data_IF_447451376271
#
_entry.id   IF_447451376271
#
_cell.length_a   1.000
_cell.length_b   1.000
_cell.length_c   1.000
_cell.angle_alpha   90.00
_cell.angle_beta   90.00
_cell.angle_gamma   90.00
#
_symmetry.space_group_name_H-M   'P 1'
#
loop_
_entity.id
_entity.type
_entity.pdbx_description
1 polymer ?
#
# COMPACT_ATOMS: atom_id res chain seq x y z
N UNK A 1 8.12 31.93 3.89
CA UNK A 1 8.89 31.38 4.43
C UNK A 1 8.53 30.03 5.11
N UNK A 2 6.97 30.26 6.18
CA UNK A 2 6.04 29.03 6.61
C UNK A 2 5.80 28.19 5.29
N UNK A 3 5.16 28.48 4.34
CA UNK A 3 4.91 27.61 3.13
C UNK A 3 5.79 26.33 2.53
N UNK A 4 7.17 26.75 2.81
CA UNK A 4 8.27 25.97 2.62
C UNK A 4 8.72 25.22 3.77
N UNK A 5 8.68 25.60 4.92
CA UNK A 5 8.95 24.88 6.07
C UNK A 5 7.59 23.54 6.14
N UNK A 6 6.67 24.07 6.16
CA UNK A 6 5.34 23.36 6.07
C UNK A 6 5.45 22.25 4.64
N UNK A 7 6.14 22.00 3.78
CA UNK A 7 6.37 21.13 2.83
C UNK A 7 7.56 20.45 3.05
N UNK A 8 8.27 21.03 3.58
CA UNK A 8 9.43 20.21 4.00
C UNK A 8 9.39 18.81 4.96
N UNK A 9 8.35 19.51 6.02
CA UNK A 9 7.46 18.46 7.10
C UNK A 9 6.46 17.67 6.67
N UNK A 10 6.01 18.09 5.36
CA UNK A 10 5.21 16.87 4.80
C UNK A 10 6.05 15.72 3.95
N UNK A 11 7.08 16.30 3.26
CA UNK A 11 7.75 15.42 2.65
C UNK A 11 8.56 14.42 3.44
N UNK A 12 8.93 14.85 4.78
CA UNK A 12 9.54 13.90 6.12
C UNK A 12 8.87 12.62 6.60
N UNK A 13 7.22 13.46 6.56
CA UNK A 13 6.40 12.68 6.89
C UNK A 13 6.02 11.32 6.11
N UNK A 14 5.98 12.31 4.65
CA UNK A 14 6.02 10.81 3.35
C UNK A 14 6.72 9.66 3.68
N UNK A 15 8.22 10.35 3.78
CA UNK A 15 9.47 9.63 3.62
C UNK A 15 9.31 8.85 4.91
N UNK A 16 8.85 8.99 6.02
CA UNK A 16 8.59 7.90 7.08
C UNK A 16 7.68 6.90 7.22
N UNK A 17 6.47 7.30 6.91
CA UNK A 17 5.25 6.33 6.36
C UNK A 17 5.94 5.20 5.06
N UNK A 18 6.84 5.62 4.06
CA UNK A 18 6.90 5.07 2.90
C UNK A 18 8.06 4.25 3.39
N UNK A 19 8.96 4.55 4.36
CA UNK A 19 9.93 3.64 5.06
C UNK A 19 9.21 2.39 6.04
N UNK A 20 8.37 2.73 6.64
CA UNK A 20 7.65 2.00 7.81
C UNK A 20 6.71 0.89 7.12
N UNK A 21 6.07 1.41 5.78
CA UNK A 21 5.26 0.87 4.73
C UNK A 21 6.20 -0.57 4.25
N UNK A 22 7.28 -0.33 4.10
CA UNK A 22 8.23 -1.07 3.17
C UNK A 22 8.79 -1.87 4.31
N UNK A 23 9.07 -1.83 5.57
CA UNK A 23 9.69 -2.34 6.30
C UNK A 23 8.33 -3.77 7.22
N UNK A 24 6.94 -3.47 6.94
CA UNK A 24 5.97 -4.11 6.60
C UNK A 24 5.76 -5.15 5.37
N UNK A 25 5.92 -4.60 4.36
CA UNK A 25 6.11 -5.44 3.51
C UNK A 25 7.17 -6.39 3.30
N UNK A 26 8.47 -5.99 3.61
CA UNK A 26 9.78 -6.96 3.66
C UNK A 26 9.54 -8.14 5.09
N UNK A 27 8.68 -7.73 6.01
CA UNK A 27 8.89 -8.60 7.44
C UNK A 27 7.38 -9.47 6.89
N UNK A 28 6.39 -9.13 6.53
CA UNK A 28 5.38 -9.89 5.09
C UNK A 28 5.79 -10.94 4.81
N UNK A 29 6.90 -10.64 3.66
CA UNK A 29 7.42 -11.83 2.88
C UNK A 29 8.27 -12.43 3.39
N UNK A 30 9.15 -11.71 4.30
CA UNK A 30 10.45 -13.01 4.85
C UNK A 30 9.33 -13.59 5.94
N UNK A 31 8.71 -13.48 6.94
CA UNK A 31 8.37 -14.49 7.92
C UNK A 31 7.17 -14.89 7.39
N UNK A 32 6.35 -14.74 6.33
CA UNK A 32 5.38 -15.52 5.42
C UNK A 32 4.11 -15.18 6.81
N UNK A 33 4.24 -14.68 7.64
CA UNK A 33 2.81 -14.25 8.93
C UNK A 33 2.64 -12.80 8.37
N UNK A 34 1.11 -12.98 8.63
CA UNK A 34 0.02 -11.31 8.28
C UNK A 34 0.49 -10.30 8.99
N UNK A 35 1.07 -10.43 10.54
CA UNK A 35 1.46 -10.11 12.01
C UNK A 35 1.72 -8.83 11.64
N UNK A 36 3.16 -8.41 10.77
CA UNK A 36 3.87 -6.81 10.23
C UNK A 36 2.85 -6.22 9.87
N UNK A 37 2.29 -6.40 8.83
CA UNK A 37 1.27 -5.59 8.30
C UNK A 37 -0.04 -4.72 9.30
N UNK A 38 -0.22 -5.71 9.89
CA UNK A 38 -1.48 -5.61 11.13
C UNK A 38 -0.31 -4.33 12.62
N UNK A 39 0.87 -5.18 12.54
CA UNK A 39 1.60 -4.22 13.57
C UNK A 39 2.24 -2.80 13.12
N UNK A 40 1.91 -2.70 11.93
CA UNK A 40 2.44 -1.53 10.86
C UNK A 40 0.94 -0.20 10.76
N UNK A 41 0.01 -1.32 10.70
CA UNK A 41 -1.57 -0.12 10.80
C UNK A 41 -1.60 0.25 12.26
N UNK A 42 -1.71 -0.75 13.39
CA UNK A 42 -1.89 0.03 14.96
C UNK A 42 -0.84 0.89 14.97
N UNK A 43 0.27 0.89 14.81
CA UNK A 43 1.57 2.29 14.66
C UNK A 43 0.83 3.25 14.09
N UNK A 44 0.41 3.12 12.87
CA UNK A 44 -0.35 3.96 12.21
C UNK A 44 -1.67 5.37 13.02
N UNK A 45 -2.42 4.07 13.29
CA UNK A 45 -3.55 4.49 14.31
C UNK A 45 -3.04 4.96 15.65
N UNK A 46 -2.26 4.62 16.17
CA UNK A 46 -1.43 5.05 17.25
C UNK A 46 -1.10 6.24 17.11
N UNK A 47 -0.30 6.98 16.55
CA UNK A 47 -0.27 7.90 15.97
C UNK A 47 -0.87 8.93 15.92
N UNK A 48 -1.89 8.40 15.22
CA UNK A 48 -3.24 9.72 14.69
C UNK A 48 -3.99 9.68 16.12
N UNK A 49 -4.42 8.81 16.69
CA UNK A 49 -4.70 9.07 17.96
C UNK A 49 -4.07 10.41 18.95
N UNK A 50 -2.83 10.09 18.73
CA UNK A 50 -2.02 10.98 19.30
C UNK A 50 -1.55 12.78 18.60
N UNK A 51 -2.65 12.63 17.93
CA UNK A 51 -2.22 14.07 16.80
C UNK A 51 -4.02 14.38 16.61
N UNK A 52 -4.68 13.94 16.18
CA UNK A 52 -5.90 14.14 15.76
C UNK A 52 -7.03 12.82 16.44
N UNK A 53 -7.20 13.03 17.70
CA UNK A 53 -7.78 12.05 18.24
C UNK A 53 -9.58 11.76 18.09
N UNK A 54 -10.08 13.29 17.44
CA UNK A 54 -11.49 13.38 16.56
C UNK A 54 -11.54 12.96 15.24
N UNK A 55 -10.48 12.76 14.59
CA UNK A 55 -10.45 12.47 13.44
C UNK A 55 -10.26 11.04 12.68
N UNK A 56 -11.98 10.28 12.21
CA UNK A 56 -11.71 9.36 11.79
C UNK A 56 -10.81 8.67 10.70
N UNK A 57 -9.65 8.32 10.93
CA UNK A 57 -8.84 7.61 9.82
C UNK A 57 -7.60 8.58 9.48
N UNK A 58 -7.21 9.52 10.19
CA UNK A 58 -6.22 10.27 10.61
C UNK A 58 -5.14 10.94 9.61
N UNK A 59 -4.38 11.60 9.81
CA UNK A 59 -3.24 12.04 8.72
C UNK A 59 -2.97 10.92 8.29
N UNK A 60 -2.25 9.58 8.86
CA UNK A 60 -1.13 8.80 8.55
C UNK A 60 -2.04 7.94 8.04
N UNK A 61 -3.02 7.28 8.56
CA UNK A 61 -3.97 6.22 8.25
C UNK A 61 -3.86 6.67 6.05
N UNK A 62 -4.62 7.91 6.42
CA UNK A 62 -4.44 8.22 4.81
C UNK A 62 -3.58 8.41 4.37
N UNK A 63 -2.21 9.12 4.85
CA UNK A 63 -0.98 8.65 3.65
C UNK A 63 -0.08 7.30 3.22
N UNK A 64 -0.61 6.49 4.61
CA UNK A 64 -0.59 5.32 4.58
C UNK A 64 -1.69 4.43 2.95
N UNK A 65 -2.23 5.03 3.18
CA UNK A 65 -3.42 4.30 1.69
C UNK A 65 -3.12 4.66 0.81
N UNK A 66 -3.10 5.94 0.87
CA UNK A 66 -3.02 6.89 -0.51
C UNK A 66 -1.83 6.21 -1.32
N UNK A 67 -0.72 5.85 -0.80
CA UNK A 67 0.67 5.34 -0.95
C UNK A 67 0.79 3.99 -1.25
N UNK A 68 -0.41 3.07 -0.43
CA UNK A 68 -0.35 1.86 -1.01
C UNK A 68 -0.98 1.79 -2.09
N UNK A 69 -2.17 2.46 -2.66
CA UNK A 69 -2.75 2.58 -3.63
C UNK A 69 -2.37 3.10 -4.66
N UNK A 70 -1.01 4.00 -4.40
CA UNK A 70 -0.20 4.13 -5.64
C UNK A 70 0.87 3.07 -6.09
N UNK A 71 1.27 2.65 -4.99
CA UNK A 71 1.89 0.89 -5.27
C UNK A 71 1.25 0.43 -6.51
N UNK A 72 0.20 0.28 -6.10
CA UNK A 72 -1.07 -1.00 -6.81
C UNK A 72 -1.52 -0.31 -7.79
N UNK A 73 -1.36 0.77 -7.84
CA UNK A 73 -1.87 1.18 -9.56
C UNK A 73 -0.62 1.01 -10.38
N UNK A 74 0.41 1.68 -9.63
CA UNK A 74 1.96 1.42 -10.90
C UNK A 74 1.95 -0.16 -10.98
N UNK A 75 1.97 -1.42 -10.07
CA UNK A 75 1.58 -2.47 -10.43
C UNK A 75 0.74 -3.06 -11.49
N UNK A 76 -0.44 -2.57 -11.03
CA UNK A 76 -1.49 -2.88 -12.41
C UNK A 76 -1.21 -2.38 -13.65
N UNK A 77 -0.66 -1.08 -13.89
CA UNK A 77 0.43 -0.80 -14.89
C UNK A 77 1.40 -1.51 -15.84
N UNK A 78 1.87 -1.66 -14.85
CA UNK A 78 3.43 -2.90 -15.23
C UNK A 78 2.48 -4.06 -15.46
N UNK A 79 1.66 -4.86 -14.69
CA UNK A 79 1.39 -6.04 -14.77
C UNK A 79 0.04 -6.23 -16.14
N UNK A 80 -0.28 -5.43 -16.95
CA UNK A 80 -1.20 -5.06 -17.90
C UNK A 80 -0.95 -6.42 -18.57
N UNK A 81 -0.07 -6.81 -19.34
CA UNK A 81 0.19 -7.98 -19.89
C UNK A 81 -0.22 -9.19 -19.45
N UNK A 82 -0.58 -9.22 -17.85
CA UNK A 82 -0.21 -10.49 -17.25
C UNK A 82 -1.78 -10.38 -16.18
N UNK A 83 -2.73 -11.02 -17.13
CA UNK A 83 -3.73 -11.09 -17.10
C UNK A 83 -4.36 -12.14 -15.44
N UNK A 84 -3.47 -13.20 -14.91
CA UNK A 84 -3.89 -14.09 -14.39
C UNK A 84 -3.27 -13.03 -12.92
N UNK A 85 -2.60 -11.71 -12.81
CA UNK A 85 -2.21 -11.01 -11.84
C UNK A 85 -2.81 -11.42 -10.52
N UNK A 86 -3.69 -11.11 -10.57
CA UNK A 86 -5.15 -11.29 -9.23
C UNK A 86 -4.84 -12.37 -8.54
N UNK A 87 -5.05 -13.79 -9.61
CA UNK A 87 -4.69 -14.60 -9.20
C UNK A 87 -3.58 -15.14 -8.20
N UNK A 88 -2.80 -14.86 -9.00
CA UNK A 88 -1.48 -15.13 -8.93
C UNK A 88 -1.07 -14.52 -7.26
N UNK A 89 -0.94 -13.18 -6.69
CA UNK A 89 -1.05 -12.74 -5.80
C UNK A 89 -2.11 -13.20 -4.47
N UNK A 90 -2.92 -13.44 -5.24
CA UNK A 90 -4.14 -13.79 -4.25
C UNK A 90 -3.46 -15.35 -3.77
N UNK A 91 -2.71 -15.83 -4.59
CA UNK A 91 -2.33 -17.47 -4.62
C UNK A 91 -1.14 -17.51 -3.46
N UNK A 92 -0.33 -16.38 -3.86
CA UNK A 92 0.69 -15.97 -2.90
C UNK A 92 0.27 -15.60 -1.62
N UNK A 93 -0.78 -14.85 -1.24
CA UNK A 93 -0.82 -14.77 0.08
C UNK A 93 -2.08 -16.28 1.25
N UNK A 94 -2.58 -17.10 0.33
CA UNK A 94 -2.98 -18.15 0.90
C UNK A 94 -1.80 -18.85 1.51
N UNK A 95 -1.01 -18.93 0.38
CA UNK A 95 0.21 -20.13 0.31
C UNK A 95 1.45 -19.22 1.81
N UNK A 96 1.31 -18.39 1.65
CA UNK A 96 2.21 -17.63 2.68
C UNK A 96 1.28 -17.37 4.19
N UNK A 97 0.07 -16.54 3.94
CA UNK A 97 0.07 -16.33 5.05
C UNK A 97 -1.50 -16.91 5.56
N UNK A 98 -2.31 -17.68 4.73
CA UNK A 98 -3.26 -18.32 5.12
C UNK A 98 -4.81 -17.75 3.69
N UNK A 99 -5.38 -18.85 3.76
CA UNK A 99 -6.93 -18.53 3.56
C UNK A 99 -7.68 -16.97 4.03
N UNK A 100 -8.07 -17.18 5.53
CA UNK A 100 -8.03 -16.38 5.97
C UNK A 100 -8.17 -14.78 5.45
N UNK A 101 -6.81 -14.90 5.20
CA UNK A 101 -5.65 -13.67 4.73
C UNK A 101 -6.07 -13.13 3.18
N UNK A 102 -5.65 -14.27 2.50
CA UNK A 102 -6.23 -14.77 1.05
C UNK A 102 -7.64 -13.70 1.07
N UNK A 103 -8.84 -14.33 1.54
CA UNK A 103 -10.51 -14.10 1.61
C UNK A 103 -10.35 -12.55 2.05
N UNK A 104 -9.80 -11.79 3.02
CA UNK A 104 -9.57 -10.81 3.08
C UNK A 104 -8.65 -9.48 2.31
N UNK A 105 -8.25 -9.92 1.62
CA UNK A 105 -7.05 -9.42 0.46
C UNK A 105 -7.92 -9.02 -0.83
N UNK A 106 -9.01 -10.27 -0.64
CA UNK A 106 -9.27 -10.16 -2.13
C UNK A 106 -10.65 -9.02 -2.53
N UNK A 107 -11.13 -8.15 -0.86
CA UNK A 107 -11.56 -6.97 -0.72
C UNK A 107 -11.05 -6.28 -1.63
N UNK A 108 -9.94 -5.98 -1.45
CA UNK A 108 -9.19 -4.73 -2.01
C UNK A 108 -8.47 -5.36 -3.47
N UNK A 109 -8.05 -6.62 -4.09
CA UNK A 109 -7.40 -6.70 -5.01
C UNK A 109 -7.64 -5.98 -6.71
N UNK A 110 -9.13 -5.39 -6.37
CA UNK A 110 -9.85 -4.89 -7.55
C UNK A 110 -8.46 -3.43 -7.38
N UNK A 111 -8.18 -2.98 -6.58
CA UNK A 111 -7.08 -2.06 -7.20
C UNK A 111 -6.01 -2.61 -8.56
N UNK A 112 -5.33 -3.57 -7.96
CA UNK A 112 -4.72 -4.01 -8.78
C UNK A 112 -5.31 -4.54 -10.09
N UNK A 113 -6.43 -4.85 -10.41
CA UNK A 113 -7.28 -5.16 -11.43
C UNK A 113 -7.52 -4.17 -12.40
N UNK A 114 -7.96 -3.09 -11.80
CA UNK A 114 -8.35 -1.64 -12.84
C UNK A 114 -8.48 -0.40 -11.73
N UNK A 115 -9.26 0.69 -12.49
CA UNK A 115 -8.81 1.53 -12.15
C UNK A 115 -10.19 2.13 -11.33
N UNK A 116 -11.08 1.23 -12.01
CA UNK A 116 -12.97 1.24 -11.49
C UNK A 116 -12.77 0.34 -10.38
N UNK A 117 -11.76 -0.86 -9.92
CA UNK A 117 -11.40 -1.17 -8.38
C UNK A 117 -10.95 -0.75 -7.97
N UNK A 118 -10.57 0.27 -7.63
CA UNK A 118 -9.89 1.02 -6.61
C UNK A 118 -11.09 1.71 -6.05
N UNK A 119 -11.62 2.43 -6.49
CA UNK A 119 -13.70 3.18 -5.80
C UNK A 119 -14.16 2.06 -5.35
N UNK A 120 -14.33 0.76 -5.67
CA UNK A 120 -14.86 -0.48 -5.62
C UNK A 120 -14.34 -1.03 -4.02
N UNK A 121 -12.78 -1.08 -4.10
CA UNK A 121 -11.67 -1.60 -3.08
C UNK A 121 -12.17 -0.54 -1.46
N UNK A 122 -12.71 0.86 -1.99
CA UNK A 122 -12.78 1.90 -1.09
C UNK A 122 -14.10 1.36 0.03
N UNK A 123 -14.98 1.13 -0.71
CA UNK A 123 -16.37 0.41 -0.29
C UNK A 123 -16.71 -0.61 1.22
N UNK A 124 -15.49 -1.13 1.07
CA UNK A 124 -14.94 -2.32 2.25
C UNK A 124 -13.81 -1.66 3.32
N UNK A 125 -13.90 -0.54 3.74
CA UNK A 125 -12.63 0.09 4.60
C UNK A 125 -14.12 -0.61 5.72
N UNK A 126 -15.13 0.04 6.35
CA UNK A 126 -15.93 -0.12 7.22
C UNK A 126 -15.76 -2.31 7.40
N UNK A 127 -15.98 -2.82 6.13
CA UNK A 127 -16.21 -4.04 6.28
C UNK A 127 -14.67 -5.16 6.88
N UNK A 128 -13.67 -4.51 6.84
CA UNK A 128 -12.20 -4.60 6.73
C UNK A 128 -12.03 -4.68 8.19
N UNK A 129 -12.33 -3.27 8.73
CA UNK A 129 -11.99 -3.11 9.78
C UNK A 129 -10.51 -2.85 9.93
N UNK A 130 -9.69 -2.87 10.86
CA UNK A 130 -8.38 -3.16 11.42
C UNK A 130 -7.90 -3.87 10.59
N UNK A 131 -8.52 -4.68 9.76
CA UNK A 131 -8.00 -5.43 8.46
C UNK A 131 -7.72 -4.46 6.70
N UNK A 132 -8.39 -3.80 6.88
CA UNK A 132 -8.47 -2.56 5.48
C UNK A 132 -7.09 -2.49 5.19
N UNK A 133 -6.18 -1.36 6.00
CA UNK A 133 -4.84 -1.39 5.71
C UNK A 133 -4.07 -2.52 5.89
N UNK A 134 -3.75 -3.68 6.37
CA UNK A 134 -3.36 -4.39 6.30
C UNK A 134 -3.47 -5.24 4.97
N UNK A 135 -4.41 -5.36 4.48
CA UNK A 135 -5.26 -5.71 2.89
C UNK A 135 -3.88 -5.42 1.89
N UNK A 136 -4.17 -4.36 2.29
CA UNK A 136 -3.40 -3.42 0.97
C UNK A 136 -1.35 -3.90 0.92
N UNK A 137 -1.60 -3.43 2.32
CA UNK A 137 -0.07 -4.47 2.58
C UNK A 137 0.23 -5.95 2.11
N UNK A 138 -1.11 -6.59 2.16
CA UNK A 138 -0.84 -7.67 2.03
C UNK A 138 -0.67 -8.13 0.27
N UNK A 139 -1.41 -7.35 -0.23
CA UNK A 139 -1.57 -7.25 -1.73
C UNK A 139 -0.21 -6.55 -2.71
N UNK A 140 0.56 -5.68 -2.08
CA UNK A 140 1.40 -5.04 -2.25
C UNK A 140 3.52 -6.19 -2.00
N UNK A 141 2.74 -6.84 -0.96
CA UNK A 141 4.04 -7.78 -0.02
C UNK A 141 3.87 -9.01 -1.25
N UNK A 142 2.80 -9.26 -1.69
CA UNK A 142 2.18 -10.64 -2.65
C UNK A 142 2.97 -10.05 -4.58
N UNK A 143 2.32 -8.96 -4.94
CA UNK A 143 2.83 -7.91 -5.86
C UNK A 143 4.74 -8.49 -6.12
N UNK A 144 5.42 -7.70 -4.91
CA UNK A 144 6.32 -7.84 -4.64
C UNK A 144 7.58 -9.30 -4.64
N UNK A 145 6.55 -10.48 -3.75
CA UNK A 145 6.88 -11.62 -3.69
C UNK A 145 6.89 -12.46 -5.14
N UNK A 146 5.57 -11.93 -5.79
CA UNK A 146 5.38 -12.78 -7.18
C UNK A 146 6.44 -11.91 -8.03
N UNK A 147 6.13 -11.03 -8.80
CA UNK A 147 6.82 -10.45 -9.66
C UNK A 147 8.28 -9.56 -9.59
N UNK A 148 8.63 -9.43 -8.45
CA UNK A 148 9.72 -8.84 -8.19
C UNK A 148 10.72 -9.74 -7.33
N UNK A 149 10.54 -10.91 -7.11
CA UNK A 149 11.55 -11.87 -6.38
C UNK A 149 11.60 -11.77 -5.07
N UNK A 150 11.16 -10.80 -4.37
CA UNK A 150 10.97 -10.14 -2.94
C UNK A 150 11.70 -9.13 -2.90
N UNK A 151 12.49 -8.24 -4.02
CA UNK A 151 13.12 -7.28 -3.96
C UNK A 151 11.93 -6.01 -3.53
N UNK A 152 12.17 -5.58 -2.29
CA UNK A 152 11.32 -4.41 -2.26
C UNK A 152 12.60 -2.74 -2.43
N UNK A 153 13.27 -2.95 -2.92
CA UNK A 153 13.98 -1.78 -3.88
C UNK A 153 12.94 -1.66 -5.00
N UNK A 154 12.19 -2.45 -5.38
CA UNK A 154 11.47 -1.76 -6.68
C UNK A 154 10.27 -0.39 -5.84
N UNK A 155 9.91 -1.14 -4.89
CA UNK A 155 8.87 -0.07 -3.87
C UNK A 155 9.26 1.45 -3.57
N UNK A 156 10.44 1.20 -3.53
CA UNK A 156 11.43 2.51 -3.43
C UNK A 156 11.85 3.40 -4.52
N UNK A 157 12.09 2.73 -5.86
CA UNK A 157 11.67 3.36 -7.25
C UNK A 157 10.51 4.43 -7.50
N UNK A 158 9.75 3.99 -6.94
CA UNK A 158 8.48 4.37 -7.23
C UNK A 158 7.82 5.29 -6.27
N UNK A 159 8.55 5.66 -4.61
CA UNK A 159 8.94 6.33 -4.41
C UNK A 159 9.88 7.65 -4.39
N UNK A 160 10.52 7.67 -5.64
CA UNK A 160 11.40 8.78 -5.43
C UNK A 160 10.86 10.17 -6.41
N UNK A 161 11.30 11.43 -6.53
CA UNK A 161 10.96 12.26 -7.02
C UNK A 161 10.72 12.61 -8.52
N UNK A 162 11.69 11.51 -8.98
CA UNK A 162 11.66 11.29 -10.42
C UNK A 162 10.18 10.80 -11.52
N UNK A 163 9.25 10.14 -10.68
CA UNK A 163 7.87 10.27 -11.39
C UNK A 163 7.28 11.02 -11.01
N UNK A 164 6.97 12.55 -10.68
CA UNK A 164 6.07 13.12 -10.15
C UNK A 164 6.69 13.71 -11.50
N UNK A 165 7.17 14.47 -11.98
CA UNK A 165 7.94 15.21 -13.22
C UNK A 165 7.87 14.22 -14.66
N UNK A 166 7.92 13.03 -14.65
CA UNK A 166 7.88 12.24 -16.11
C UNK A 166 6.21 11.81 -16.77
N UNK A 167 5.52 12.33 -15.81
CA UNK A 167 4.22 12.70 -16.41
C UNK A 167 3.09 14.08 -16.96
N UNK A 168 3.87 14.73 -16.89
CA UNK A 168 3.71 15.79 -18.06
C UNK A 168 3.72 15.55 -19.14
N UNK A 169 2.36 15.53 -20.15
CA UNK A 169 3.03 15.38 -21.65
C UNK A 169 3.34 16.73 -21.97
N UNK A 170 4.48 16.76 -22.27
CA UNK A 170 5.15 18.32 -22.94
C UNK A 170 4.66 18.08 -23.96
N UNK A 171 2.87 18.56 -24.31
CA UNK A 171 2.06 18.57 -25.08
C UNK A 171 2.45 20.15 -26.06
N UNK A 172 3.42 20.55 -26.82
CA UNK A 172 3.51 21.35 -27.95
C UNK A 172 2.02 22.56 -27.39
#
# INVERSE_FOLDING_TARGET
MARKRDRKEVDLAVEAIGGLLIEAVQATITDRVPGPARECAEEFAAIDDGVAPDDEGGPTGLMATLTLVRWLSSAREELLDRPARVDEVLAWIEDALGRRYRARARYTSGMLESEAGVRESMEYVDALQEDFLPSLIWLVAGVVAVYHEGDVGWLRRLHGPDQVLSRAPLGL
#
